data_IF_143839944198
#
_entry.id   IF_143839944198
#
_cell.length_a   1.000
_cell.length_b   1.000
_cell.length_c   1.000
_cell.angle_alpha   90.00
_cell.angle_beta   90.00
_cell.angle_gamma   90.00
#
_symmetry.space_group_name_H-M   'P 1'
#
loop_
_entity.id
_entity.type
_entity.pdbx_description
1 polymer ?
#
# COMPACT_ATOMS: atom_id res chain seq x y z
N UNK A 1 12.61 18.08 25.71
CA UNK A 1 11.79 16.99 25.48
C UNK A 1 12.27 15.71 24.54
N UNK A 2 12.17 14.51 25.03
CA UNK A 2 13.08 13.07 23.88
C UNK A 2 12.89 13.13 22.89
N UNK A 3 11.51 13.46 22.59
CA UNK A 3 10.99 13.68 20.54
C UNK A 3 11.78 14.57 20.18
N UNK A 4 12.55 16.14 20.37
CA UNK A 4 12.71 16.97 20.03
C UNK A 4 14.21 16.62 19.86
N UNK A 5 14.97 16.29 21.00
CA UNK A 5 15.83 15.30 20.61
C UNK A 5 16.32 14.30 20.08
N UNK A 6 15.37 13.72 19.77
CA UNK A 6 15.81 12.62 18.33
C UNK A 6 15.52 13.32 17.23
N UNK A 7 14.38 13.95 16.89
CA UNK A 7 14.65 15.16 15.94
C UNK A 7 15.52 16.01 15.63
N UNK A 8 16.21 16.77 16.64
CA UNK A 8 17.53 16.66 16.30
C UNK A 8 18.72 15.95 15.75
N UNK A 9 18.74 14.81 15.87
CA UNK A 9 19.57 13.79 16.06
C UNK A 9 19.07 13.42 14.48
N UNK A 10 18.23 13.06 14.27
CA UNK A 10 17.50 12.42 12.93
C UNK A 10 18.00 14.04 11.66
N UNK A 11 17.98 14.93 11.82
CA UNK A 11 18.11 15.99 10.92
C UNK A 11 19.92 16.38 10.90
N UNK A 12 20.38 16.06 11.85
CA UNK A 12 22.03 16.17 11.98
C UNK A 12 22.72 14.71 11.50
N UNK A 13 21.83 13.62 11.36
CA UNK A 13 22.43 12.34 10.66
C UNK A 13 21.93 11.95 9.63
N UNK A 14 21.38 12.69 8.43
CA UNK A 14 19.99 12.71 7.53
C UNK A 14 20.42 11.99 6.49
N UNK A 15 22.04 12.14 6.77
CA UNK A 15 23.25 11.52 5.13
C UNK A 15 23.85 10.55 5.91
N UNK A 16 23.71 9.90 7.16
CA UNK A 16 24.15 8.59 7.42
C UNK A 16 24.05 7.49 6.94
N UNK A 17 24.52 6.58 7.14
CA UNK A 17 23.96 5.18 6.49
C UNK A 17 23.39 4.49 7.40
N UNK A 18 22.69 3.50 7.28
CA UNK A 18 21.56 2.84 8.13
C UNK A 18 22.59 2.22 9.24
N UNK A 19 23.49 1.48 8.70
CA UNK A 19 24.55 1.19 9.65
C UNK A 19 24.87 2.14 10.82
N UNK A 20 25.15 2.98 10.25
CA UNK A 20 25.58 4.40 11.26
C UNK A 20 24.70 5.14 12.37
N UNK A 21 23.14 4.99 11.46
CA UNK A 21 21.96 5.13 12.24
C UNK A 21 21.80 4.24 13.11
N UNK A 22 21.54 3.28 12.70
CA UNK A 22 21.42 1.82 14.19
C UNK A 22 22.72 2.14 15.32
N UNK A 23 23.80 2.95 15.07
CA UNK A 23 24.46 3.38 16.38
C UNK A 23 24.43 3.94 17.37
N UNK A 24 24.03 5.27 16.61
CA UNK A 24 23.41 6.59 16.68
C UNK A 24 21.87 6.48 17.72
N UNK A 25 20.96 5.45 16.85
CA UNK A 25 19.27 5.38 17.53
C UNK A 25 19.77 3.96 18.49
N UNK A 26 20.86 3.42 18.96
CA UNK A 26 20.89 2.36 19.40
C UNK A 26 19.79 2.06 20.76
N UNK A 27 19.09 2.71 21.08
CA UNK A 27 18.32 3.00 22.87
C UNK A 27 17.01 2.82 21.90
N UNK A 28 16.51 3.25 20.72
CA UNK A 28 15.88 2.79 19.63
C UNK A 28 15.66 1.38 19.41
N UNK A 29 16.52 0.93 18.83
CA UNK A 29 17.10 -0.28 18.53
C UNK A 29 16.56 -1.17 19.44
N UNK A 30 17.25 -1.10 20.86
CA UNK A 30 17.16 -1.50 22.08
C UNK A 30 15.47 -2.18 22.31
N UNK A 31 14.62 -1.41 21.97
CA UNK A 31 12.98 -1.49 22.47
C UNK A 31 12.63 -2.47 21.34
N UNK A 32 13.04 -2.63 20.20
CA UNK A 32 13.01 -3.79 19.58
C UNK A 32 14.03 -5.45 19.59
N UNK A 33 14.87 -5.01 21.00
CA UNK A 33 15.53 -6.07 20.81
C UNK A 33 17.06 -6.29 20.74
N UNK A 34 16.86 -4.80 19.94
CA UNK A 34 18.20 -4.40 18.99
C UNK A 34 18.83 -5.74 18.02
N UNK A 35 18.32 -6.75 17.28
CA UNK A 35 19.00 -7.71 16.66
C UNK A 35 17.94 -7.65 15.25
N UNK A 36 16.83 -6.65 15.19
CA UNK A 36 15.94 -6.56 14.22
C UNK A 36 16.47 -5.97 13.03
N UNK A 37 16.36 -6.82 11.99
CA UNK A 37 16.86 -6.35 10.82
C UNK A 37 16.15 -5.42 9.65
N UNK A 38 14.83 -5.88 9.28
CA UNK A 38 13.76 -5.40 8.62
C UNK A 38 12.56 -5.68 9.81
N UNK A 39 11.68 -4.75 9.01
CA UNK A 39 10.12 -5.11 9.46
C UNK A 39 9.40 -5.03 8.18
N UNK A 40 8.68 -5.24 7.49
CA UNK A 40 7.36 -5.96 7.06
C UNK A 40 6.32 -5.24 7.34
N UNK A 41 5.63 -4.43 6.64
CA UNK A 41 4.02 -3.56 6.88
C UNK A 41 3.45 -4.35 5.94
N UNK A 42 1.83 -5.17 5.75
CA UNK A 42 1.21 -5.43 4.71
C UNK A 42 -0.20 -5.42 4.93
N UNK A 43 -1.00 -5.65 4.55
CA UNK A 43 -2.59 -5.67 4.65
C UNK A 43 -3.34 -4.34 4.99
N UNK A 44 -3.08 -3.08 5.09
CA UNK A 44 -3.17 -2.14 4.62
C UNK A 44 -1.92 -1.03 3.76
N UNK A 45 -2.11 -0.02 3.66
CA UNK A 45 -1.20 0.94 3.07
C UNK A 45 -0.76 1.63 4.14
N UNK A 46 0.65 1.52 4.39
CA UNK A 46 1.65 2.30 5.10
C UNK A 46 1.79 4.01 5.31
N UNK A 47 1.47 4.21 6.20
CA UNK A 47 1.41 6.04 6.46
C UNK A 47 3.07 6.22 5.94
N UNK A 48 3.94 7.25 4.97
CA UNK A 48 4.42 7.42 4.42
C UNK A 48 5.63 7.92 5.15
N UNK A 49 5.01 8.81 5.97
CA UNK A 49 6.16 9.39 7.35
C UNK A 49 6.51 8.09 8.41
N UNK A 50 5.60 7.50 8.21
CA UNK A 50 6.15 6.57 9.77
C UNK A 50 7.05 5.62 8.71
N UNK A 51 6.91 5.63 7.49
CA UNK A 51 8.43 4.72 6.94
C UNK A 51 9.77 5.42 7.26
N UNK A 52 9.31 6.96 6.53
CA UNK A 52 10.71 7.76 6.24
C UNK A 52 11.15 7.91 8.03
N UNK A 53 10.07 8.02 9.05
CA UNK A 53 10.47 7.77 10.36
C UNK A 53 11.25 6.61 10.89
N UNK A 54 11.24 5.56 10.21
CA UNK A 54 11.91 4.41 11.00
C UNK A 54 13.27 4.40 10.31
N UNK A 55 13.26 4.82 8.98
CA UNK A 55 14.52 5.03 8.08
C UNK A 55 15.13 5.87 8.76
N UNK A 56 14.81 6.59 9.18
CA UNK A 56 15.89 8.20 9.32
C UNK A 56 16.53 7.69 11.12
N UNK A 57 15.85 6.43 11.73
CA UNK A 57 16.33 6.27 12.84
C UNK A 57 17.25 4.90 12.19
N UNK A 58 17.22 4.06 11.12
CA UNK A 58 18.18 3.48 11.17
C UNK A 58 17.18 1.46 10.83
N UNK A 59 16.14 1.76 11.29
CA UNK A 59 15.47 0.68 11.05
C UNK A 59 14.92 0.69 9.64
N UNK A 60 15.13 -0.67 8.97
CA UNK A 60 14.43 -1.15 7.63
C UNK A 60 13.10 -1.64 8.00
N UNK A 61 11.98 -0.80 7.36
CA UNK A 61 10.85 -1.22 7.49
C UNK A 61 10.01 -0.94 5.84
N UNK A 62 9.95 -1.79 5.34
CA UNK A 62 9.47 -2.38 3.97
C UNK A 62 7.56 -2.83 3.79
N UNK A 63 7.41 -2.19 2.85
CA UNK A 63 5.59 -2.40 2.52
C UNK A 63 6.32 -3.46 1.76
N UNK A 64 5.02 -4.53 1.75
CA UNK A 64 4.34 -5.95 1.32
C UNK A 64 2.88 -5.52 1.03
N UNK A 65 2.76 -5.88 -0.39
CA UNK A 65 1.51 -6.25 -1.07
C UNK A 65 0.87 -7.78 -1.59
N UNK A 66 -0.31 -7.94 -0.90
CA UNK A 66 -0.76 -9.51 -1.86
C UNK A 66 -2.05 -9.46 -0.66
N UNK A 67 -2.17 -10.83 -0.97
CA UNK A 67 -4.03 -11.31 -0.86
C UNK A 67 -3.95 -12.83 -0.51
N UNK A 68 -4.60 -13.38 -0.14
CA UNK A 68 -4.81 -14.69 0.75
C UNK A 68 -4.74 -15.45 -0.33
N UNK A 69 -5.54 -15.03 -1.47
CA UNK A 69 -5.59 -15.38 -2.54
C UNK A 69 -4.05 -16.08 -3.07
N UNK A 70 -2.86 -14.94 -2.60
CA UNK A 70 -1.97 -14.98 -3.77
C UNK A 70 -0.26 -15.47 -2.41
N UNK A 71 -1.04 -16.10 -1.61
CA UNK A 71 -0.25 -16.79 -0.57
C UNK A 71 0.88 -16.38 0.12
N UNK A 72 0.64 -15.17 0.63
CA UNK A 72 0.18 -13.71 0.61
C UNK A 72 0.74 -12.89 -0.28
N UNK A 73 1.83 -13.56 -0.42
CA UNK A 73 2.69 -11.70 -0.74
C UNK A 73 3.12 -11.96 -2.50
N UNK A 74 2.49 -10.74 -3.09
CA UNK A 74 2.42 -10.45 -4.90
C UNK A 74 4.04 -9.71 -4.75
N UNK A 75 4.21 -8.45 -3.95
CA UNK A 75 5.11 -7.35 -3.97
C UNK A 75 5.64 -6.98 -3.06
N UNK A 76 6.83 -6.45 -2.90
CA UNK A 76 7.59 -6.49 -1.79
C UNK A 76 8.59 -5.16 -1.99
N UNK A 77 8.62 -3.76 -0.97
CA UNK A 77 10.26 -3.17 -0.67
C UNK A 77 11.06 -3.90 -0.80
N UNK A 78 12.38 -3.60 -1.93
CA UNK A 78 13.73 -4.60 -1.34
C UNK A 78 14.82 -3.83 -1.05
N UNK A 79 15.22 -3.56 0.36
CA UNK A 79 16.88 -3.06 0.55
C UNK A 79 17.01 -1.47 0.29
N UNK A 80 17.63 -0.73 -0.31
CA UNK A 80 17.74 0.18 -0.98
C UNK A 80 16.91 0.92 -2.26
N UNK A 81 16.36 -0.05 -3.07
CA UNK A 81 15.24 0.15 -4.04
C UNK A 81 14.06 0.23 -3.10
N UNK A 82 13.66 1.41 -2.55
CA UNK A 82 12.53 1.86 -1.84
C UNK A 82 12.28 2.99 -2.75
N UNK A 83 10.67 3.27 -2.97
CA UNK A 83 9.86 3.77 -3.53
C UNK A 83 8.84 4.48 -2.50
N UNK A 84 8.84 5.37 -1.54
CA UNK A 84 7.98 5.93 -1.32
C UNK A 84 6.58 5.60 -1.78
N UNK A 85 5.57 5.07 -1.05
CA UNK A 85 4.15 5.50 -1.68
C UNK A 85 3.83 4.11 -2.67
N UNK A 86 4.80 3.07 -3.10
CA UNK A 86 4.78 2.05 -3.69
C UNK A 86 4.60 0.81 -2.48
N UNK A 87 4.56 -0.57 -3.56
CA UNK A 87 4.53 -1.62 -2.38
C UNK A 87 5.65 -2.36 -3.44
N UNK A 88 6.29 -1.79 -3.55
CA UNK A 88 7.46 -2.28 -4.19
C UNK A 88 7.47 -2.88 -5.76
N UNK A 89 8.50 -4.07 -5.45
CA UNK A 89 8.14 -4.96 -6.99
C UNK A 89 7.80 -6.25 -7.03
N UNK A 90 7.53 -6.49 -8.48
CA UNK A 90 6.36 -8.32 -8.09
C UNK A 90 7.95 -9.39 -7.76
N UNK A 91 7.42 -10.06 -6.98
CA UNK A 91 8.32 -11.09 -6.64
C UNK A 91 8.92 -11.96 -7.72
N UNK A 92 10.18 -12.59 -7.94
CA UNK A 92 10.34 -13.68 -8.91
C UNK A 92 9.14 -14.73 -8.99
N UNK A 93 9.03 -15.12 -10.38
CA UNK A 93 8.66 -16.09 -10.96
C UNK A 93 6.82 -15.86 -10.56
N UNK A 94 6.73 -14.15 -10.28
CA UNK A 94 5.16 -13.63 -10.09
C UNK A 94 5.29 -12.94 -11.54
N UNK A 95 4.00 -13.11 -11.82
CA UNK A 95 3.45 -11.77 -13.62
C UNK A 95 2.86 -11.25 -12.82
N UNK A 96 2.55 -9.59 -13.03
CA UNK A 96 1.94 -8.65 -13.10
C UNK A 96 1.24 -7.76 -14.23
N UNK A 97 0.10 -7.43 -14.67
CA UNK A 97 -0.43 -6.54 -15.58
C UNK A 97 -1.10 -5.79 -14.78
N UNK A 98 -1.65 -4.27 -15.17
CA UNK A 98 -2.90 -3.67 -15.38
C UNK A 98 -3.67 -4.34 -16.08
N UNK A 99 -5.06 -4.03 -16.37
CA UNK A 99 -5.76 -4.64 -16.84
C UNK A 99 -6.46 -3.01 -17.30
N UNK A 100 -6.96 -2.92 -18.14
CA UNK A 100 -7.62 -1.92 -19.41
C UNK A 100 -7.21 -0.91 -18.64
N UNK A 101 -5.76 -0.25 -18.80
CA UNK A 101 -5.35 1.08 -18.37
C UNK A 101 -5.99 2.39 -18.73
N UNK A 102 -6.55 3.06 -17.98
CA UNK A 102 -6.86 4.80 -18.26
C UNK A 102 -5.68 5.75 -18.60
N UNK A 103 -5.86 6.90 -19.20
CA UNK A 103 -4.83 7.57 -19.69
C UNK A 103 -3.84 7.38 -18.85
N UNK A 104 -3.54 7.73 -17.57
CA UNK A 104 -3.30 7.53 -16.51
C UNK A 104 -2.58 6.43 -16.07
N UNK A 105 -2.51 5.59 -16.95
CA UNK A 105 -2.35 4.10 -16.60
C UNK A 105 -2.32 3.14 -15.36
N UNK A 106 -3.67 3.70 -14.95
CA UNK A 106 -4.05 2.51 -13.59
C UNK A 106 -5.44 1.99 -14.62
N UNK A 107 -5.31 0.65 -13.69
CA UNK A 107 -6.43 0.05 -13.70
C UNK A 107 -6.72 -0.94 -13.11
N UNK A 108 -7.11 -2.22 -13.04
CA UNK A 108 -7.19 -3.62 -12.10
C UNK A 108 -5.72 -4.36 -12.51
N UNK A 109 -5.58 -4.48 -11.33
CA UNK A 109 -3.89 -4.72 -10.92
C UNK A 109 -4.54 -6.37 -11.10
N UNK A 110 -3.95 -7.35 -12.25
CA UNK A 110 -3.74 -8.78 -12.39
C UNK A 110 -2.86 -9.32 -12.39
N UNK A 111 -2.52 -10.90 -11.44
CA UNK A 111 -1.48 -11.31 -11.05
C UNK A 111 -1.71 -12.77 -11.45
N UNK A 112 -0.40 -13.45 -12.08
CA UNK A 112 -0.34 -15.02 -12.34
C UNK A 112 0.72 -15.16 -11.91
N UNK A 113 1.23 -16.41 -10.96
CA UNK A 113 1.80 -17.53 -10.90
C UNK A 113 1.99 -18.55 -10.39
N UNK A 114 2.69 -19.01 -9.29
CA UNK A 114 2.33 -20.25 -8.28
C UNK A 114 1.88 -20.00 -7.11
N UNK A 115 2.03 -18.78 -6.58
CA UNK A 115 1.61 -18.50 -5.55
C UNK A 115 0.21 -17.95 -5.37
N UNK A 116 -0.54 -18.27 -7.07
CA UNK A 116 -1.81 -17.89 -6.61
C UNK A 116 -2.85 -19.53 -6.34
N UNK A 117 -4.04 -18.86 -5.56
CA UNK A 117 -4.81 -20.02 -5.52
C UNK A 117 -5.30 -20.93 -6.53
N UNK A 118 -5.74 -21.88 -6.18
CA UNK A 118 -6.51 -23.14 -7.20
C UNK A 118 -7.46 -22.73 -7.29
N UNK A 119 -8.66 -22.09 -6.49
CA UNK A 119 -9.70 -21.65 -6.97
C UNK A 119 -9.84 -21.42 -5.04
N UNK A 120 -11.75 -20.78 -5.19
CA UNK A 120 -12.50 -20.90 -3.63
C UNK A 120 -13.15 -21.88 -3.52
N UNK A 121 -12.82 -22.70 -2.34
CA UNK A 121 -13.30 -23.94 -1.58
C UNK A 121 -15.04 -23.86 -1.80
N UNK A 122 -15.48 -25.08 -2.66
CA UNK A 122 -16.83 -24.87 -2.89
C UNK A 122 -17.54 -23.82 -3.30
N UNK A 123 -16.76 -23.16 -4.12
CA UNK A 123 -17.54 -22.02 -4.79
C UNK A 123 -17.19 -21.74 -6.48
N UNK A 124 -17.61 -22.54 -7.02
CA UNK A 124 -16.77 -22.18 -8.91
C UNK A 124 -17.23 -20.93 -9.10
N UNK A 125 -18.41 -20.53 -8.94
CA UNK A 125 -18.59 -19.59 -9.69
C UNK A 125 -17.92 -17.97 -9.40
N UNK A 126 -17.34 -18.12 -7.77
CA UNK A 126 -16.75 -17.11 -7.61
C UNK A 126 -15.20 -17.25 -7.81
N UNK A 127 -15.02 -18.74 -8.18
CA UNK A 127 -13.45 -18.88 -8.76
C UNK A 127 -13.14 -18.39 -10.22
N UNK A 128 -14.33 -18.54 -11.11
CA UNK A 128 -14.41 -18.22 -12.20
C UNK A 128 -14.39 -16.88 -12.70
N UNK A 129 -15.09 -16.26 -11.77
CA UNK A 129 -14.95 -14.59 -11.91
C UNK A 129 -14.03 -13.80 -11.23
N UNK A 130 -13.05 -14.64 -10.24
CA UNK A 130 -11.35 -14.18 -10.15
C UNK A 130 -10.64 -14.78 -10.95
N UNK A 131 -10.89 -15.60 -11.65
CA UNK A 131 -9.75 -16.19 -12.40
C UNK A 131 -10.35 -16.08 -13.94
N UNK A 132 -9.53 -15.15 -14.40
CA UNK A 132 -10.07 -15.30 -15.82
C UNK A 132 -8.52 -15.46 -16.66
N UNK A 133 -8.29 -16.23 -17.73
CA UNK A 133 -7.56 -16.89 -18.64
C UNK A 133 -5.90 -17.12 -18.34
N UNK A 134 -6.50 -17.45 -16.71
CA UNK A 134 -4.89 -18.13 -15.91
C UNK A 134 -4.93 -16.81 -15.46
N UNK A 135 -5.46 -15.48 -15.15
CA UNK A 135 -5.03 -14.19 -14.37
C UNK A 135 -5.84 -14.58 -13.26
N UNK A 136 -5.84 -13.94 -12.22
CA UNK A 136 -6.53 -13.72 -11.05
C UNK A 136 -6.83 -12.36 -11.00
N UNK A 137 -7.85 -11.53 -10.84
CA UNK A 137 -8.62 -10.34 -10.85
C UNK A 137 -8.48 -10.20 -8.91
N UNK A 138 -7.38 -9.17 -8.94
CA UNK A 138 -7.36 -8.80 -7.49
C UNK A 138 -8.70 -8.43 -7.07
N UNK A 139 -9.25 -7.13 -7.69
CA UNK A 139 -10.30 -6.12 -7.61
C UNK A 139 -9.22 -4.79 -7.19
N UNK A 140 -8.09 -4.66 -7.04
CA UNK A 140 -7.32 -3.59 -6.21
C UNK A 140 -6.69 -2.62 -7.96
N UNK A 141 -7.41 -1.35 -7.94
CA UNK A 141 -6.54 -0.31 -9.04
C UNK A 141 -5.02 0.13 -8.21
N UNK A 142 -4.35 -0.03 -9.56
CA UNK A 142 -2.96 0.10 -9.37
C UNK A 142 -2.68 0.83 -10.22
N UNK A 143 -1.12 1.37 -10.67
CA UNK A 143 -0.16 1.98 -11.58
C UNK A 143 0.73 1.09 -11.52
N UNK A 144 1.83 1.03 -12.42
CA UNK A 144 3.00 -0.09 -12.71
C UNK A 144 3.63 0.81 -13.59
N UNK A 145 5.11 1.81 -13.05
CA UNK A 145 6.03 2.74 -13.01
C UNK A 145 6.84 2.12 -14.24
N UNK A 146 7.41 3.22 -14.85
CA UNK A 146 8.31 1.86 -16.21
C UNK A 146 9.62 1.21 -15.23
N UNK A 147 9.93 1.57 -13.80
CA UNK A 147 10.90 0.94 -13.13
C UNK A 147 10.05 -0.70 -12.49
N UNK A 148 8.90 -0.93 -12.70
CA UNK A 148 8.00 -1.88 -12.21
C UNK A 148 7.59 -1.99 -10.87
N UNK A 149 7.38 -0.19 -10.07
CA UNK A 149 7.25 -0.21 -9.14
C UNK A 149 5.34 -0.83 -8.81
N UNK A 150 4.92 -0.94 -8.47
CA UNK A 150 3.65 -0.66 -8.17
C UNK A 150 3.14 0.11 -6.94
N UNK A 151 2.19 0.98 -7.68
CA UNK A 151 1.43 1.73 -6.86
C UNK A 151 0.14 1.42 -6.45
N UNK A 152 -0.39 0.89 -5.42
CA UNK A 152 -2.16 0.91 -5.53
C UNK A 152 -2.77 2.20 -5.10
N UNK A 153 -4.06 2.22 -5.56
CA UNK A 153 -5.07 3.57 -5.75
C UNK A 153 -5.98 3.28 -4.89
N UNK A 154 -6.29 2.07 -4.52
CA UNK A 154 -7.82 1.25 -4.33
C UNK A 154 -8.70 0.45 -4.51
N UNK A 155 -9.73 0.14 -3.51
CA UNK A 155 -10.27 -1.34 -4.57
C UNK A 155 -11.44 -0.51 -5.80
N UNK A 156 -11.15 -1.65 -6.53
CA UNK A 156 -11.96 -1.17 -7.65
C UNK A 156 -13.33 -1.06 -6.83
N UNK A 157 -14.32 -1.70 -5.99
CA UNK A 157 -15.52 -1.68 -5.89
C UNK A 157 -15.99 -0.65 -4.70
N UNK A 158 -14.45 0.25 -4.18
CA UNK A 158 -14.70 1.47 -3.15
C UNK A 158 -14.91 2.66 -3.98
N UNK A 159 -14.60 2.47 -5.27
CA UNK A 159 -14.36 3.77 -6.00
C UNK A 159 -15.77 4.77 -5.93
N UNK A 160 -15.61 6.01 -5.93
CA UNK A 160 -17.14 6.74 -5.72
C UNK A 160 -16.64 7.58 -7.18
N UNK A 161 -17.47 7.50 -7.86
CA UNK A 161 -17.60 7.71 -9.75
C UNK A 161 -18.49 9.27 -9.29
N UNK A 162 -18.00 10.34 -9.55
CA UNK A 162 -18.47 11.46 -8.87
C UNK A 162 -19.60 11.58 -10.69
N UNK A 163 -20.29 12.77 -10.94
CA UNK A 163 -21.34 13.16 -11.96
C UNK A 163 -20.06 13.85 -13.28
N UNK A 164 -18.91 14.10 -12.74
CA UNK A 164 -18.35 14.81 -13.64
C UNK A 164 -17.40 13.54 -14.50
N UNK A 165 -17.23 12.44 -13.80
CA UNK A 165 -16.46 11.22 -14.56
C UNK A 165 -15.05 11.53 -13.21
N UNK A 166 -14.91 11.86 -12.41
CA UNK A 166 -14.09 12.31 -11.52
C UNK A 166 -14.17 10.86 -10.53
N UNK A 167 -13.40 10.02 -10.63
CA UNK A 167 -13.29 8.69 -9.72
C UNK A 167 -12.49 9.37 -8.04
N UNK A 168 -12.77 8.80 -6.87
CA UNK A 168 -12.58 9.43 -5.85
C UNK A 168 -12.26 8.39 -5.42
N UNK A 169 -11.37 7.66 -4.30
CA UNK A 169 -10.53 7.02 -3.59
C UNK A 169 -10.86 7.24 -2.13
N UNK A 170 -11.55 6.64 -1.37
CA UNK A 170 -12.17 6.88 0.18
C UNK A 170 -10.97 6.30 0.71
N UNK A 171 -10.34 5.32 1.27
CA UNK A 171 -9.08 5.15 1.34
C UNK A 171 -7.95 6.22 1.36
N UNK A 172 -7.79 7.38 0.47
CA UNK A 172 -6.80 8.22 0.77
C UNK A 172 -7.14 9.11 1.25
N UNK A 173 -8.60 9.77 1.25
CA UNK A 173 -9.48 10.48 2.07
C UNK A 173 -9.49 9.96 3.48
N UNK A 174 -9.93 8.75 3.50
CA UNK A 174 -9.84 8.38 5.60
C UNK A 174 -8.77 8.53 5.89
N UNK A 175 -7.59 8.13 5.29
CA UNK A 175 -5.80 8.37 5.91
C UNK A 175 -5.92 9.84 6.23
N UNK A 176 -6.04 10.85 5.04
CA UNK A 176 -6.11 12.02 5.72
C UNK A 176 -7.01 12.30 6.86
N UNK A 177 -7.95 12.43 6.88
CA UNK A 177 -8.87 12.57 8.17
C UNK A 177 -8.65 11.98 9.10
N UNK A 178 -8.26 10.67 9.43
CA UNK A 178 -7.63 9.97 10.26
C UNK A 178 -6.04 10.05 10.97
N UNK A 179 -5.56 11.54 10.45
CA UNK A 179 -4.44 12.55 10.94
C UNK A 179 -4.47 13.19 11.75
N UNK A 180 -5.78 13.45 11.56
CA UNK A 180 -6.41 14.81 12.69
C UNK A 180 -6.64 14.34 14.26
N UNK A 181 -6.09 14.51 14.71
CA UNK A 181 -6.14 14.71 16.25
C UNK A 181 -7.44 14.44 16.92
N UNK A 182 -8.06 13.42 17.62
CA UNK A 182 -9.11 13.54 18.18
C UNK A 182 -9.68 12.11 17.05
N UNK A 183 -9.70 12.17 16.03
CA UNK A 183 -10.12 11.05 15.10
C UNK A 183 -9.42 9.74 15.41
N UNK A 184 -10.20 8.96 15.95
CA UNK A 184 -9.82 7.36 16.01
C UNK A 184 -9.96 6.50 14.54
N UNK A 185 -10.83 6.82 13.64
CA UNK A 185 -11.71 6.05 12.86
C UNK A 185 -12.26 6.96 11.90
N UNK A 186 -12.70 7.16 10.73
CA UNK A 186 -13.26 7.55 9.63
C UNK A 186 -14.15 6.47 8.30
N UNK A 187 -15.13 7.01 7.84
CA UNK A 187 -15.29 6.22 6.76
C UNK A 187 -15.82 7.10 5.84
N UNK A 188 -15.74 6.87 4.20
CA UNK A 188 -16.50 7.84 3.54
C UNK A 188 -16.93 7.15 2.33
N UNK A 189 -18.16 7.11 2.27
CA UNK A 189 -18.87 6.67 1.38
C UNK A 189 -19.78 7.54 0.45
N UNK A 190 -19.96 7.46 -1.11
CA UNK A 190 -20.23 7.75 -1.65
C UNK A 190 -22.20 7.96 -1.52
N UNK A 191 -22.95 9.22 -1.80
CA UNK A 191 -24.61 8.87 -1.25
C UNK A 191 -25.35 9.54 -2.47
N UNK A 192 -25.67 8.70 -3.51
CA UNK A 192 -26.58 9.51 -4.19
C UNK A 192 -27.94 10.52 -3.54
N UNK A 193 -27.79 11.32 -4.14
CA UNK A 193 -28.97 12.81 -3.41
C UNK A 193 -29.78 12.34 -4.95
N UNK A 194 -30.95 11.34 -5.12
CA UNK A 194 -32.03 11.97 -5.24
C UNK A 194 -32.39 13.51 -5.06
N UNK A 195 -32.36 14.36 -6.61
CA UNK A 195 -33.19 15.65 -6.37
C UNK A 195 -34.77 15.33 -6.52
N UNK A 196 -35.35 15.59 -5.74
CA UNK A 196 -36.86 15.38 -5.81
C UNK A 196 -37.40 16.36 -6.44
N UNK A 197 -38.44 16.23 -7.20
CA UNK A 197 -38.92 16.63 -8.79
C UNK A 197 -39.34 17.73 -8.48
N UNK A 198 -39.19 18.58 -7.34
CA UNK A 198 -39.96 19.66 -6.75
C UNK A 198 -39.13 20.68 -6.28
N UNK A 199 -38.01 21.04 -6.77
CA UNK A 199 -37.55 22.40 -6.79
C UNK A 199 -37.21 22.59 -8.05
N UNK A 200 -37.99 23.13 -8.59
CA UNK A 200 -38.41 24.41 -9.74
C UNK A 200 -37.90 25.52 -8.75
#
# INVERSE_FOLDING_TARGET
NKLETINMLIEKNKNASMEEKKKIFKDIHNIFGGNIRLFISGAAPLDKKVEEWFRSVGINLCQGYGLTETSPVVALERGEFIRPGSIGTKLPNIEVKIDTPDSDGMGELLVKGPNVMLGYFGNEEATKEAMIDGWFHTGDLAVIDNDGYIFIKGRKKSVIVLKNGKNIFPEEMENLVNRIQGVKESFIYGKSIKKDKDDI
#
